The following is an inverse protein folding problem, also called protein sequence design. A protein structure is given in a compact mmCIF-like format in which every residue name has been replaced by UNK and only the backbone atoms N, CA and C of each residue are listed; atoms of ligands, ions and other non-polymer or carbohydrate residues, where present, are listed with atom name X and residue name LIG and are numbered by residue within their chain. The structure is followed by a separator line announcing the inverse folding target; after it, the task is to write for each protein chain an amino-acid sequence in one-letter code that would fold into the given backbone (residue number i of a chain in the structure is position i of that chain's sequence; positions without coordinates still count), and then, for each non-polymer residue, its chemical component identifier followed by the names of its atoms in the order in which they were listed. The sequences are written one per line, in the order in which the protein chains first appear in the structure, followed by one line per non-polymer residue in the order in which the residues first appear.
data_IF_683944377768
#
_entry.id   IF_683944377768
#
_cell.length_a   1.000
_cell.length_b   1.000
_cell.length_c   1.000
_cell.angle_alpha   90.00
_cell.angle_beta   90.00
_cell.angle_gamma   90.00
#
_symmetry.space_group_name_H-M   'P 1'
#
loop_
_entity.id
_entity.type
_entity.pdbx_description
1 polymer ?
#
# COMPACT_ATOMS: atom_id res chain seq x y z
N UNK A 1 -8.28 17.54 12.50
CA UNK A 1 -7.56 16.36 12.35
C UNK A 1 -8.79 15.39 12.23
N UNK A 2 -8.68 14.13 11.23
CA UNK A 2 -9.72 13.15 11.71
C UNK A 2 -9.75 12.30 13.11
N UNK A 3 -10.45 11.76 13.77
CA UNK A 3 -10.64 10.66 14.71
C UNK A 3 -10.31 9.13 14.41
N UNK A 4 -9.74 8.23 14.65
CA UNK A 4 -9.23 7.39 13.81
C UNK A 4 -9.38 6.14 14.78
N UNK A 5 -10.11 5.38 14.32
CA UNK A 5 -10.57 3.83 14.41
C UNK A 5 -10.46 2.95 13.88
N UNK A 6 -9.27 1.74 14.63
CA UNK A 6 -8.67 0.48 13.82
C UNK A 6 -9.55 -1.05 14.39
N UNK A 7 -9.98 -1.82 13.28
CA UNK A 7 -10.88 -2.26 13.91
C UNK A 7 -9.66 -3.55 13.26
N UNK A 8 -8.34 -3.94 13.36
CA UNK A 8 -7.90 -4.69 12.86
C UNK A 8 -8.30 -6.31 13.44
N UNK A 9 -8.04 -7.02 13.36
CA UNK A 9 -8.66 -8.52 13.81
C UNK A 9 -6.72 -9.27 14.50
N UNK A 10 -6.53 -9.63 15.71
CA UNK A 10 -6.21 -10.07 16.07
C UNK A 10 -6.01 -11.97 15.77
N UNK A 11 -5.12 -12.87 16.35
CA UNK A 11 -5.13 -14.45 16.39
C UNK A 11 -6.56 -14.60 17.21
N UNK A 12 -6.72 -13.66 18.32
CA UNK A 12 -7.90 -13.91 19.04
C UNK A 12 -9.19 -13.57 18.88
N UNK A 13 -9.18 -11.95 18.09
CA UNK A 13 -10.26 -11.34 17.73
C UNK A 13 -11.16 -10.91 16.55
N UNK A 14 -12.45 -10.66 17.09
CA UNK A 14 -13.36 -10.82 15.69
C UNK A 14 -14.11 -9.55 16.00
N UNK A 15 -14.91 -9.07 14.66
CA UNK A 15 -15.90 -8.28 14.94
C UNK A 15 -17.16 -9.13 16.45
N UNK A 16 -17.27 -8.26 16.88
CA UNK A 16 -17.91 -8.22 18.12
C UNK A 16 -17.27 -8.96 19.45
N UNK A 17 -16.00 -8.85 19.52
CA UNK A 17 -14.71 -9.20 20.63
C UNK A 17 -14.34 -8.04 21.02
N UNK A 18 -13.91 -8.60 22.38
CA UNK A 18 -12.85 -7.12 22.79
C UNK A 18 -12.57 -5.73 22.66
N UNK A 19 -11.82 -5.49 21.32
CA UNK A 19 -11.63 -3.81 20.72
C UNK A 19 -12.69 -3.77 19.67
N UNK A 20 -13.05 -4.75 18.55
CA UNK A 20 -13.63 -4.90 17.56
C UNK A 20 -15.43 -5.06 17.97
N UNK A 21 -15.45 -5.16 19.41
CA UNK A 21 -16.72 -4.82 19.61
C UNK A 21 -17.95 -3.43 19.80
N UNK A 22 -19.03 -3.76 19.41
CA UNK A 22 -20.24 -2.51 19.12
C UNK A 22 -20.10 -1.87 20.68
N UNK A 23 -20.21 -2.56 21.70
CA UNK A 23 -19.48 -1.32 23.05
C UNK A 23 -18.29 -0.87 22.50
N UNK A 24 -17.04 -1.18 22.31
CA UNK A 24 -15.93 -0.34 22.46
C UNK A 24 -16.11 0.50 21.18
N UNK A 25 -16.55 0.44 20.23
CA UNK A 25 -16.57 1.09 19.46
C UNK A 25 -17.47 2.34 19.30
N UNK A 26 -19.02 2.59 20.60
CA UNK A 26 -19.37 3.46 21.08
C UNK A 26 -18.83 4.47 22.04
N UNK A 27 -17.63 3.88 22.77
CA UNK A 27 -16.73 4.38 23.47
C UNK A 27 -15.88 5.31 22.77
N UNK A 28 -15.50 5.16 21.34
CA UNK A 28 -14.55 5.53 20.73
C UNK A 28 -15.28 6.62 19.95
N UNK A 29 -16.76 6.51 19.19
CA UNK A 29 -17.48 7.55 19.27
C UNK A 29 -17.29 8.53 19.87
N UNK A 30 -17.79 8.39 21.23
CA UNK A 30 -17.83 9.24 22.04
C UNK A 30 -17.01 9.99 22.52
N UNK A 31 -16.15 9.27 22.28
CA UNK A 31 -14.25 9.99 22.31
C UNK A 31 -13.88 10.88 21.42
N UNK A 32 -14.49 10.57 20.51
CA UNK A 32 -14.57 11.55 19.11
C UNK A 32 -14.93 12.75 19.03
N UNK A 33 -16.02 13.01 20.28
CA UNK A 33 -17.07 14.11 20.25
C UNK A 33 -17.49 14.88 19.36
N UNK A 34 -17.78 14.32 18.25
CA UNK A 34 -18.73 15.08 17.12
C UNK A 34 -17.41 15.46 15.91
N UNK A 35 -16.42 15.06 15.78
CA UNK A 35 -15.60 15.25 14.89
C UNK A 35 -15.29 13.91 13.59
N UNK A 36 -14.92 14.18 12.91
CA UNK A 36 -14.89 13.79 11.36
C UNK A 36 -14.26 12.24 12.14
N UNK A 37 -14.52 10.92 11.68
CA UNK A 37 -14.61 9.49 12.04
C UNK A 37 -13.82 8.88 10.75
N UNK A 38 -12.37 8.40 10.76
CA UNK A 38 -11.80 7.33 10.41
C UNK A 38 -11.86 5.90 10.45
N UNK A 39 -12.73 4.95 10.14
CA UNK A 39 -12.79 3.29 10.58
C UNK A 39 -11.75 2.79 8.99
N UNK A 40 -10.78 2.46 9.86
CA UNK A 40 -9.75 1.69 9.51
C UNK A 40 -10.15 -0.34 10.06
N UNK A 41 -10.57 -0.94 8.70
CA UNK A 41 -10.88 -2.33 8.85
C UNK A 41 -10.06 -2.99 8.27
N UNK A 42 -9.86 -4.47 8.61
CA UNK A 42 -8.79 -5.27 8.04
C UNK A 42 -9.72 -6.55 9.56
N UNK A 43 -10.78 -7.29 8.89
CA UNK A 43 -11.20 -8.29 9.61
C UNK A 43 -11.53 -9.55 8.38
N UNK A 44 -11.71 -10.40 9.21
CA UNK A 44 -12.23 -11.68 8.80
C UNK A 44 -13.95 -11.13 8.93
N UNK A 45 -14.25 -10.42 9.84
CA UNK A 45 -15.58 -10.77 10.47
C UNK A 45 -15.82 -11.14 11.57
N UNK A 46 -17.18 -11.91 11.86
CA UNK A 46 -17.51 -12.25 13.48
C UNK A 46 -19.04 -12.12 13.47
N UNK A 47 -19.55 -11.51 14.85
CA UNK A 47 -21.40 -11.47 15.59
C UNK A 47 -21.49 -10.41 14.42
N UNK A 48 -22.92 -11.40 13.64
CA UNK A 48 -24.10 -10.12 12.82
C UNK A 48 -24.23 -9.51 13.09
N UNK A 49 -24.53 -9.50 15.12
CA UNK A 49 -25.80 -8.35 15.73
C UNK A 49 -24.86 -7.34 16.06
N UNK A 50 -23.62 -7.52 15.98
CA UNK A 50 -22.65 -6.97 17.04
C UNK A 50 -22.44 -5.78 15.36
N UNK A 51 -22.07 -6.42 13.86
CA UNK A 51 -21.57 -5.63 13.05
C UNK A 51 -22.99 -4.87 12.45
N UNK A 52 -24.16 -5.43 13.09
CA UNK A 52 -25.62 -4.45 12.57
C UNK A 52 -25.57 -3.44 13.60
N UNK A 53 -25.36 -3.86 14.91
CA UNK A 53 -25.23 -2.53 16.19
C UNK A 53 -23.68 -0.86 15.53
N UNK A 54 -23.01 -2.09 15.18
CA UNK A 54 -21.49 -1.06 14.85
C UNK A 54 -21.94 -0.13 13.17
N UNK A 55 -22.56 -0.74 12.60
CA UNK A 55 -23.25 -0.27 11.65
C UNK A 55 -24.06 0.96 12.30
N UNK A 56 -25.51 0.63 12.77
CA UNK A 56 -26.41 2.32 13.26
C UNK A 56 -25.53 2.98 13.61
N UNK A 57 -24.77 2.57 14.86
CA UNK A 57 -23.89 3.62 15.24
C UNK A 57 -22.91 4.58 14.70
N UNK A 58 -22.34 4.38 13.34
CA UNK A 58 -21.94 4.52 12.66
C UNK A 58 -22.40 5.34 11.55
N UNK A 59 -23.36 5.21 11.14
CA UNK A 59 -25.28 5.99 10.47
C UNK A 59 -25.44 7.02 11.60
N UNK A 60 -25.12 6.41 13.03
CA UNK A 60 -25.91 7.71 13.95
C UNK A 60 -25.38 8.90 14.10
N UNK A 61 -23.86 8.80 14.20
CA UNK A 61 -22.79 9.94 14.44
C UNK A 61 -23.08 10.80 13.87
N UNK A 62 -22.84 12.13 14.50
CA UNK A 62 -23.21 13.11 14.07
C UNK A 62 -21.80 14.06 12.86
N UNK A 63 -20.76 13.40 13.18
CA UNK A 63 -19.19 13.64 12.43
C UNK A 63 -19.27 13.00 11.28
N UNK A 64 -18.41 13.24 10.15
CA UNK A 64 -18.35 12.71 8.98
C UNK A 64 -17.46 11.10 9.74
N UNK A 65 -18.35 9.88 8.73
CA UNK A 65 -17.60 8.43 9.04
C UNK A 65 -17.34 8.22 7.95
N UNK A 66 -15.89 7.79 7.09
CA UNK A 66 -15.53 7.42 6.07
C UNK A 66 -14.25 6.00 6.85
N UNK A 67 -15.20 5.17 6.35
CA UNK A 67 -14.24 3.66 6.43
C UNK A 67 -13.45 3.39 5.68
N UNK A 68 -12.50 2.66 6.16
CA UNK A 68 -10.96 2.38 5.14
C UNK A 68 -11.26 1.01 5.29
N UNK A 69 -11.04 0.11 3.97
CA UNK A 69 -11.36 -1.37 3.93
C UNK A 69 -9.43 -1.28 3.48
N UNK A 70 -8.68 -1.71 4.56
CA UNK A 70 -6.93 -1.57 4.25
C UNK A 70 -6.55 -2.99 3.89
N UNK A 71 -7.05 -3.67 4.45
CA UNK A 71 -6.77 -5.17 3.73
C UNK A 71 -7.90 -6.12 3.28
N UNK A 72 -8.85 -6.31 4.44
CA UNK A 72 -10.03 -7.12 4.19
C UNK A 72 -11.21 -6.54 4.95
N UNK A 73 -12.16 -7.01 4.59
CA UNK A 73 -13.55 -7.11 5.09
C UNK A 73 -14.59 -7.78 4.61
N UNK A 74 -14.32 -9.41 5.17
CA UNK A 74 -15.03 -10.23 5.06
C UNK A 74 -16.28 -10.27 6.27
N UNK A 75 -17.41 -10.98 5.52
CA UNK A 75 -18.57 -11.56 6.44
C UNK A 75 -19.46 -10.39 7.66
N UNK A 76 -19.16 -10.52 8.69
CA UNK A 76 -19.94 -9.17 9.22
C UNK A 76 -19.13 -7.62 8.84
N UNK A 77 -17.45 -7.79 8.99
CA UNK A 77 -16.66 -6.92 8.96
C UNK A 77 -17.41 -5.91 7.49
N UNK A 78 -17.59 -6.34 6.36
CA UNK A 78 -18.19 -6.08 5.26
C UNK A 78 -19.49 -5.04 5.24
N UNK A 79 -20.60 -5.50 6.51
CA UNK A 79 -21.40 -4.83 7.09
C UNK A 79 -20.79 -3.52 7.46
N UNK A 80 -19.93 -3.46 8.63
CA UNK A 80 -19.13 -2.78 9.42
C UNK A 80 -19.15 -1.63 8.32
N UNK A 81 -18.26 -1.79 7.63
CA UNK A 81 -17.74 -1.14 5.69
C UNK A 81 -18.72 -0.10 5.61
N UNK A 82 -19.73 -0.81 5.38
CA UNK A 82 -20.85 -0.06 5.12
C UNK A 82 -21.76 1.00 5.48
N UNK A 83 -21.22 0.93 7.09
CA UNK A 83 -21.78 1.95 7.84
C UNK A 83 -21.46 3.26 7.73
N UNK A 84 -20.12 3.72 7.43
CA UNK A 84 -19.64 5.06 6.36
C UNK A 84 -20.89 5.86 5.67
N UNK A 85 -20.08 6.81 5.82
CA UNK A 85 -21.16 7.54 5.24
C UNK A 85 -20.60 7.75 3.43
N UNK A 86 -19.25 7.52 3.59
CA UNK A 86 -17.70 6.88 2.71
C UNK A 86 -17.39 5.48 2.75
N UNK A 87 -17.15 5.18 1.57
CA UNK A 87 -16.07 3.91 1.60
C UNK A 87 -14.99 3.64 0.93
N UNK A 88 -14.03 3.61 1.42
CA UNK A 88 -12.89 3.39 0.62
C UNK A 88 -12.07 2.27 0.72
N UNK A 89 -11.30 1.79 -0.13
CA UNK A 89 -10.90 0.54 -0.13
C UNK A 89 -9.56 0.53 -0.73
N UNK A 90 -8.42 -0.03 -0.35
CA UNK A 90 -7.58 -0.34 -0.27
C UNK A 90 -7.02 -0.60 -1.82
N UNK A 91 -6.47 -0.30 -2.85
CA UNK A 91 -6.11 -1.26 -4.31
C UNK A 91 -5.57 -2.73 -4.28
N UNK A 92 -5.25 -3.32 -3.59
CA UNK A 92 -5.15 -5.00 -3.13
C UNK A 92 -6.09 -5.56 -1.76
N UNK A 93 -6.86 -5.19 -1.06
CA UNK A 93 -7.88 -5.30 -0.51
C UNK A 93 -8.83 -6.02 -0.89
N UNK A 94 -9.53 -6.78 0.13
CA UNK A 94 -10.46 -7.64 -0.58
C UNK A 94 -11.62 -7.32 0.22
N UNK A 95 -12.99 -7.75 -0.33
CA UNK A 95 -14.18 -7.49 0.11
C UNK A 95 -14.95 -8.73 -0.15
N UNK A 96 -15.40 -9.66 1.16
CA UNK A 96 -16.32 -10.34 0.81
C UNK A 96 -17.85 -10.63 1.40
N UNK A 97 -18.73 -11.12 0.65
CA UNK A 97 -19.99 -11.43 1.32
C UNK A 97 -20.56 -12.74 1.06
N UNK A 98 -21.53 -13.43 2.58
CA UNK A 98 -21.28 -14.51 2.32
C UNK A 98 -22.94 -14.52 2.93
N UNK A 99 -23.80 -15.98 2.72
CA UNK A 99 -24.78 -15.93 4.33
C UNK A 99 -24.29 -15.69 5.63
N UNK A 100 -25.47 -15.34 6.38
CA UNK A 100 -25.14 -15.78 8.37
C UNK A 100 -25.03 -17.41 8.26
N UNK A 101 -24.37 -17.48 9.04
CA UNK A 101 -23.93 -18.82 9.84
C UNK A 101 -23.73 -18.99 11.20
N UNK A 102 -24.48 -20.01 11.57
CA UNK A 102 -24.83 -20.39 13.06
C UNK A 102 -24.45 -21.54 13.37
N UNK A 103 -23.44 -22.31 14.58
CA UNK A 103 -22.98 -23.39 15.07
C UNK A 103 -24.33 -24.14 15.69
N UNK A 104 -24.61 -24.85 15.03
CA UNK A 104 -26.59 -25.50 16.05
C UNK A 104 -26.38 -26.82 15.85
N UNK A 105 -27.03 -26.84 16.95
CA UNK A 105 -27.32 -29.05 17.22
C UNK A 105 -28.74 -28.87 17.90
N UNK A 106 -29.61 -30.41 17.86
CA UNK A 106 -31.06 -30.30 18.35
C UNK A 106 -31.72 -31.23 17.81
N UNK A 107 -33.04 -31.49 17.97
CA UNK A 107 -33.58 -31.85 17.43
C UNK A 107 -34.33 -31.36 16.00
N UNK A 108 -35.32 -31.27 15.29
CA UNK A 108 -35.65 -31.08 13.68
C UNK A 108 -36.14 -29.80 14.31
N UNK A 109 -37.28 -29.62 15.24
CA UNK A 109 -38.02 -28.33 15.21
C UNK A 109 -37.17 -27.36 15.35
N UNK A 110 -36.04 -27.79 16.39
CA UNK A 110 -34.69 -27.12 17.29
C UNK A 110 -34.19 -26.14 15.95
N UNK A 111 -33.90 -26.91 14.93
CA UNK A 111 -33.07 -26.85 14.05
C UNK A 111 -33.65 -25.95 12.66
N UNK A 112 -34.72 -26.19 12.71
CA UNK A 112 -36.06 -25.23 11.69
C UNK A 112 -35.83 -23.88 12.32
N UNK A 113 -35.94 -23.51 13.66
CA UNK A 113 -36.21 -22.62 13.90
C UNK A 113 -35.06 -21.48 13.52
N UNK A 114 -33.91 -22.11 14.18
CA UNK A 114 -32.08 -21.48 13.49
C UNK A 114 -32.06 -20.97 12.23
N UNK A 115 -32.16 -22.12 11.15
CA UNK A 115 -32.95 -21.81 9.93
C UNK A 115 -34.00 -20.61 9.64
N UNK A 116 -34.87 -20.42 9.98
CA UNK A 116 -35.83 -18.87 10.03
C UNK A 116 -35.20 -17.74 10.63
N UNK A 117 -34.19 -17.86 11.69
CA UNK A 117 -33.61 -17.03 12.35
C UNK A 117 -32.39 -16.80 11.09
N UNK A 118 -31.80 -17.24 10.89
CA UNK A 118 -30.54 -16.73 9.89
C UNK A 118 -31.10 -16.20 8.28
N UNK A 119 -32.41 -16.87 8.12
CA UNK A 119 -33.16 -16.35 6.62
C UNK A 119 -33.55 -14.63 7.45
N UNK A 120 -33.79 -14.52 8.32
CA UNK A 120 -34.15 -13.04 8.93
C UNK A 120 -33.14 -12.33 8.96
N UNK A 121 -31.94 -13.02 9.59
CA UNK A 121 -30.74 -11.79 9.61
C UNK A 121 -30.27 -11.79 8.20
N UNK A 122 -30.15 -12.76 7.13
CA UNK A 122 -29.84 -12.60 5.55
C UNK A 122 -30.47 -11.30 4.89
N UNK A 123 -32.36 -11.22 5.33
CA UNK A 123 -32.57 -10.59 5.12
C UNK A 123 -32.42 -8.78 5.38
N UNK A 124 -31.85 -8.52 6.29
CA UNK A 124 -31.31 -7.15 7.04
C UNK A 124 -30.14 -7.06 6.51
N UNK A 125 -28.88 -8.27 6.50
CA UNK A 125 -27.70 -7.71 5.68
C UNK A 125 -28.22 -7.40 4.42
N UNK A 126 -28.82 -7.98 3.34
CA UNK A 126 -29.23 -8.39 2.28
C UNK A 126 -29.79 -6.11 2.05
N UNK A 127 -30.27 -5.52 3.13
CA UNK A 127 -30.84 -4.62 3.10
C UNK A 127 -29.79 -3.40 2.88
N UNK A 128 -29.07 -3.47 3.94
CA UNK A 128 -27.72 -2.63 4.25
C UNK A 128 -26.70 -2.82 2.96
N UNK A 129 -26.62 -4.15 1.81
CA UNK A 129 -26.34 -3.67 0.81
C UNK A 129 -26.55 -3.56 -0.35
N UNK A 130 -28.15 -3.39 -0.08
CA UNK A 130 -28.86 -3.13 -1.36
C UNK A 130 -28.88 -1.48 -1.03
N UNK A 131 -28.73 -0.75 -0.05
CA UNK A 131 -28.84 0.62 0.67
C UNK A 131 -27.71 1.61 0.21
N UNK A 132 -26.58 0.87 0.24
CA UNK A 132 -25.03 0.81 -0.09
C UNK A 132 -24.75 1.17 -1.66
N UNK A 133 -24.90 -0.28 -2.35
CA UNK A 133 -24.80 -0.44 -3.65
C UNK A 133 -25.75 0.14 -4.85
N UNK A 134 -26.77 0.13 -4.58
CA UNK A 134 -28.21 0.31 -5.32
C UNK A 134 -28.69 -0.78 -5.88
N UNK A 135 -27.77 -1.99 -6.07
CA UNK A 135 -28.50 -2.92 -6.82
C UNK A 135 -29.95 -3.45 -5.76
N UNK A 136 -30.43 -4.28 -6.86
CA UNK A 136 -31.98 -5.05 -6.52
C UNK A 136 -31.54 -6.37 -5.39
N UNK A 137 -32.51 -6.60 -4.83
CA UNK A 137 -32.94 -7.76 -3.93
C UNK A 137 -31.72 -9.09 -4.40
N UNK A 138 -32.93 -9.82 -5.26
CA UNK A 138 -32.37 -10.32 -6.22
C UNK A 138 -30.83 -10.73 -6.58
N UNK A 139 -30.35 -9.72 -6.88
CA UNK A 139 -28.98 -9.43 -7.36
C UNK A 139 -28.05 -9.95 -6.05
N UNK A 140 -28.39 -9.22 -4.97
CA UNK A 140 -27.74 -8.85 -3.85
C UNK A 140 -27.99 -9.99 -3.10
N UNK A 141 -28.86 -11.03 -3.11
CA UNK A 141 -29.12 -12.30 -2.33
C UNK A 141 -27.98 -13.17 -3.35
N UNK A 142 -27.90 -13.53 -4.90
CA UNK A 142 -27.61 -14.46 -5.60
C UNK A 142 -25.66 -13.75 -5.43
N UNK A 143 -25.73 -12.53 -5.02
CA UNK A 143 -24.04 -12.45 -4.17
C UNK A 143 -23.89 -13.20 -3.25
N UNK A 144 -24.32 -13.10 -2.29
CA UNK A 144 -24.82 -13.39 -0.52
C UNK A 144 -24.71 -15.30 -0.69
N UNK A 145 -25.33 -15.95 -1.77
CA UNK A 145 -25.31 -16.66 -1.77
C UNK A 145 -24.31 -17.62 -2.37
N UNK A 146 -23.74 -16.80 -3.29
CA UNK A 146 -22.28 -17.32 -4.19
C UNK A 146 -21.25 -17.24 -3.19
N UNK A 147 -21.04 -16.87 -2.05
CA UNK A 147 -19.67 -16.63 -1.17
C UNK A 147 -18.93 -16.05 -2.43
N UNK A 148 -18.92 -14.31 -2.31
CA UNK A 148 -18.66 -13.50 -3.66
C UNK A 148 -17.49 -12.78 -2.86
N UNK A 149 -16.55 -12.99 -3.22
CA UNK A 149 -14.84 -12.37 -3.23
C UNK A 149 -14.99 -11.00 -4.65
N UNK A 150 -14.59 -9.96 -4.05
CA UNK A 150 -14.60 -8.98 -4.70
C UNK A 150 -13.64 -8.36 -4.76
N UNK A 151 -12.80 -7.86 -5.52
CA UNK A 151 -11.27 -6.99 -5.38
C UNK A 151 -11.93 -5.51 -5.51
N UNK A 152 -11.31 -4.45 -5.07
CA UNK A 152 -11.41 -2.76 -5.15
C UNK A 152 -12.05 -2.42 -6.59
N UNK A 153 -11.84 -2.80 -7.71
CA UNK A 153 -12.37 -2.70 -8.86
C UNK A 153 -13.81 -3.30 -9.07
N UNK A 154 -14.21 -4.36 -8.79
CA UNK A 154 -15.70 -5.21 -8.36
C UNK A 154 -15.67 -4.56 -7.36
N UNK A 155 -15.63 -4.19 -6.59
CA UNK A 155 -16.16 -3.67 -4.94
C UNK A 155 -17.15 -2.14 -5.72
N UNK A 156 -16.09 -1.63 -6.29
CA UNK A 156 -16.30 0.08 -6.90
C UNK A 156 -17.56 -0.09 -7.83
N UNK A 157 -17.52 -1.51 -9.11
CA UNK A 157 -18.22 -1.46 -10.15
C UNK A 157 -19.55 -1.78 -9.51
N UNK A 158 -19.50 -2.87 -8.76
CA UNK A 158 -20.81 -3.09 -8.23
C UNK A 158 -21.45 -2.30 -6.97
N UNK A 159 -20.42 -0.90 -6.60
CA UNK A 159 -21.35 0.54 -5.74
C UNK A 159 -20.95 -0.18 -4.60
N UNK A 160 -20.01 -1.26 -3.81
CA UNK A 160 -19.96 -1.68 -2.33
C UNK A 160 -18.82 -0.61 -1.74
N UNK A 161 -18.45 0.51 -2.70
CA UNK A 161 -17.30 1.29 -2.23
C UNK A 161 -17.27 2.55 -3.24
N UNK A 162 -17.06 3.50 -2.90
CA UNK A 162 -17.19 4.38 -3.37
C UNK A 162 -15.87 5.16 -4.10
N UNK A 163 -14.67 4.98 -3.48
CA UNK A 163 -13.73 4.73 -4.65
C UNK A 163 -12.13 4.17 -3.88
N UNK A 164 -11.27 3.90 -4.68
CA UNK A 164 -10.11 3.03 -4.00
C UNK A 164 -9.71 3.73 -3.82
N UNK A 165 -8.18 3.32 -2.66
CA UNK A 165 -7.27 4.18 -2.07
C UNK A 165 -6.09 3.79 -3.31
N UNK A 166 -5.99 3.92 -4.63
CA UNK A 166 -4.23 4.25 -5.05
C UNK A 166 -3.48 4.98 -3.78
N UNK A 167 -2.99 3.92 -3.35
CA UNK A 167 -1.32 4.44 -3.13
C UNK A 167 -0.72 5.56 -3.15
N UNK A 168 -0.62 5.95 -4.55
CA UNK A 168 -0.23 7.07 -5.62
C UNK A 168 -0.69 8.68 -4.63
N UNK A 169 -1.32 8.66 -3.33
CA UNK A 169 -0.69 9.70 -2.87
C UNK A 169 0.81 10.12 -2.84
N UNK A 170 0.60 11.35 -3.88
CA UNK A 170 2.36 11.53 -4.05
C UNK A 170 2.58 11.80 -2.77
N UNK A 171 3.73 11.04 -2.44
CA UNK A 171 4.54 11.51 -1.35
C UNK A 171 5.19 12.81 -1.60
N UNK A 172 4.71 13.83 -1.61
CA UNK A 172 4.91 15.36 -1.79
C UNK A 172 6.41 15.15 -0.93
N UNK A 173 7.15 15.09 -1.48
CA UNK A 173 8.28 15.62 -1.11
C UNK A 173 8.28 17.17 0.03
N UNK A 174 7.67 17.99 -0.35
CA UNK A 174 6.92 18.90 0.72
C UNK A 174 6.81 18.24 2.25
N UNK A 175 6.18 17.09 2.66
CA UNK A 175 5.68 17.05 3.48
C UNK A 175 6.72 16.37 4.51
N UNK A 176 7.67 15.55 4.09
CA UNK A 176 8.83 15.36 4.52
C UNK A 176 9.99 16.28 4.43
N UNK A 177 10.07 17.56 3.50
CA UNK A 177 11.17 18.40 3.63
C UNK A 177 10.24 19.55 4.28
N UNK A 178 9.20 19.85 5.12
CA UNK A 178 8.60 20.29 5.97
C UNK A 178 8.84 20.00 6.89
N UNK A 179 8.67 19.03 7.50
CA UNK A 179 9.20 18.03 8.66
C UNK A 179 10.80 18.77 9.23
N UNK A 180 11.68 18.18 8.14
CA UNK A 180 13.17 18.56 8.05
C UNK A 180 13.26 19.75 8.40
N UNK A 181 12.43 20.79 7.49
CA UNK A 181 12.77 22.01 7.24
C UNK A 181 12.79 23.24 8.26
N UNK A 182 11.28 22.99 9.32
CA UNK A 182 11.22 23.34 10.57
C UNK A 182 11.66 22.92 11.84
N UNK A 183 12.60 21.71 11.49
CA UNK A 183 14.14 21.81 12.64
C UNK A 183 15.08 21.99 12.00
N UNK A 184 15.59 22.57 11.06
CA UNK A 184 16.50 23.02 10.36
C UNK A 184 16.68 24.65 11.04
N UNK A 185 18.25 25.25 11.77
CA UNK A 185 18.66 26.27 11.66
C UNK A 185 18.32 27.42 10.46
N UNK A 186 17.69 28.32 10.89
CA UNK A 186 17.39 29.78 10.77
C UNK A 186 17.89 30.11 9.28
N UNK A 187 19.58 29.82 9.21
CA UNK A 187 20.34 30.10 8.02
C UNK A 187 20.04 28.92 6.97
N UNK A 188 19.70 28.01 7.03
CA UNK A 188 19.50 27.17 6.44
C UNK A 188 17.71 26.90 5.85
N UNK A 189 16.78 27.42 6.59
CA UNK A 189 15.43 27.65 5.79
C UNK A 189 15.15 28.35 4.48
N UNK A 190 15.72 29.95 4.66
CA UNK A 190 16.05 30.69 3.75
C UNK A 190 16.17 30.26 2.27
N UNK A 191 17.32 30.08 2.75
CA UNK A 191 18.17 28.74 0.93
C UNK A 191 17.00 27.62 0.85
N UNK A 192 16.53 26.55 1.44
CA UNK A 192 15.19 25.58 1.25
C UNK A 192 14.42 26.03 0.90
N UNK A 193 13.68 27.64 1.33
CA UNK A 193 12.27 27.66 0.69
C UNK A 193 12.75 28.73 -0.51
N UNK A 194 13.81 28.81 -0.97
CA UNK A 194 14.11 29.46 -2.05
C UNK A 194 14.02 28.25 -3.55
N UNK A 195 14.74 26.87 -2.96
CA UNK A 195 14.46 25.84 -3.77
C UNK A 195 13.35 25.42 -3.92
N UNK A 196 12.31 25.22 -2.85
CA UNK A 196 11.47 24.77 -2.82
C UNK A 196 10.32 26.04 -3.87
N UNK A 197 10.29 27.17 -4.01
CA UNK A 197 9.07 28.15 -4.26
C UNK A 197 10.04 28.08 -5.78
N UNK A 198 10.61 27.47 -6.58
CA UNK A 198 10.92 27.66 -7.98
C UNK A 198 10.13 26.25 -8.74
N UNK A 199 8.38 26.73 -8.96
CA UNK A 199 7.28 25.97 -9.36
C UNK A 199 7.82 25.73 -10.97
N UNK A 200 8.09 24.64 -11.35
CA UNK A 200 7.96 23.99 -12.60
C UNK A 200 8.10 22.88 -12.67
N UNK A 201 8.30 21.86 -11.99
CA UNK A 201 8.85 20.16 -12.29
C UNK A 201 8.48 19.14 -10.93
N UNK A 202 6.99 19.22 -11.06
CA UNK A 202 6.13 18.36 -9.72
C UNK A 202 5.01 17.60 -10.71
N UNK A 203 5.34 17.07 -11.93
CA UNK A 203 4.78 15.88 -12.71
C UNK A 203 5.66 15.18 -13.39
N UNK A 204 5.99 14.29 -12.99
CA UNK A 204 7.29 13.46 -13.49
C UNK A 204 7.25 12.18 -12.62
N UNK A 205 7.19 11.25 -13.77
CA UNK A 205 7.26 9.37 -13.28
C UNK A 205 7.96 9.87 -12.67
N UNK A 206 7.42 8.57 -11.30
CA UNK A 206 8.81 8.04 -10.48
C UNK A 206 10.25 7.35 -10.45
N UNK A 207 10.28 7.19 -12.30
CA UNK A 207 12.18 7.15 -12.38
C UNK A 207 12.61 8.51 -12.76
N UNK A 208 12.09 9.26 -13.01
CA UNK A 208 12.74 10.36 -13.34
C UNK A 208 13.01 11.38 -12.04
N UNK A 209 12.12 11.09 -11.50
CA UNK A 209 11.89 11.61 -10.13
C UNK A 209 13.01 10.73 -8.67
N UNK A 210 13.47 10.19 -9.28
CA UNK A 210 14.88 9.28 -8.75
C UNK A 210 16.01 9.96 -8.58
N UNK A 211 16.18 9.62 -10.55
CA UNK A 211 17.37 10.50 -11.00
C UNK A 211 17.46 12.48 -10.68
N UNK A 212 16.14 12.78 -10.98
CA UNK A 212 16.32 14.53 -10.26
C UNK A 212 16.46 14.27 -8.94
N UNK A 213 16.08 14.05 -8.21
CA UNK A 213 16.45 13.96 -6.88
C UNK A 213 17.76 13.50 -6.32
N UNK A 214 17.99 12.49 -7.13
CA UNK A 214 19.58 12.24 -6.61
C UNK A 214 20.66 13.58 -7.58
N UNK A 215 20.31 14.11 -8.68
CA UNK A 215 21.00 14.78 -9.13
C UNK A 215 20.62 16.51 -8.21
N UNK A 216 19.48 16.47 -7.46
CA UNK A 216 19.91 17.78 -6.95
C UNK A 216 20.54 17.60 -5.49
N UNK A 217 20.36 16.60 -4.83
CA UNK A 217 20.99 16.21 -3.39
C UNK A 217 22.54 15.64 -4.10
N UNK A 218 23.20 15.82 -5.48
CA UNK A 218 24.32 16.03 -5.95
C UNK A 218 24.60 17.13 -6.18
N UNK A 219 23.93 18.05 -6.30
CA UNK A 219 24.27 19.36 -6.58
C UNK A 219 24.42 19.87 -6.03
N UNK A 220 23.37 19.81 -4.37
CA UNK A 220 23.83 20.60 -3.34
C UNK A 220 24.41 19.88 -2.29
N UNK A 221 24.80 18.59 -1.99
CA UNK A 221 26.48 17.62 -2.07
C UNK A 221 27.48 18.60 -2.53
N UNK A 222 27.66 18.36 -3.79
CA UNK A 222 28.89 19.40 -4.71
C UNK A 222 28.95 20.93 -4.48
N UNK A 223 27.67 21.68 -4.20
CA UNK A 223 27.87 23.02 -3.74
C UNK A 223 28.32 22.95 -2.29
N UNK A 224 28.32 21.65 -1.44
CA UNK A 224 28.32 22.13 0.24
C UNK A 224 29.69 21.50 -0.12
N UNK A 225 30.61 20.49 -0.70
CA UNK A 225 31.71 20.43 -0.93
C UNK A 225 32.57 21.52 -1.53
N UNK A 226 31.65 22.28 -2.52
CA UNK A 226 32.53 23.45 -3.08
C UNK A 226 32.64 24.75 -1.91
N UNK A 227 31.68 24.82 -1.34
CA UNK A 227 31.36 25.81 0.13
C UNK A 227 32.85 25.62 1.07
N UNK A 228 32.62 24.01 1.52
CA UNK A 228 32.99 23.82 2.71
C UNK A 228 34.45 23.23 2.76
N UNK A 229 34.66 22.71 1.11
CA UNK A 229 36.45 22.02 0.59
C UNK A 229 36.98 23.27 0.28
N UNK A 230 36.90 24.36 0.78
CA UNK A 230 38.04 25.10 -0.03
C UNK A 230 39.53 24.12 -0.02
N UNK A 231 40.30 24.43 -0.64
CA UNK A 231 41.48 24.05 -1.09
C UNK A 231 42.57 24.37 -1.24
N UNK A 232 43.99 24.60 -0.65
CA UNK A 232 45.00 25.58 -0.84
C UNK A 232 46.51 24.36 -0.96
N UNK A 233 47.17 24.41 -2.95
CA UNK A 233 47.84 23.68 -3.02
C UNK A 233 49.13 24.12 -2.61
N UNK A 234 49.94 23.15 -1.85
CA UNK A 234 51.22 23.16 -1.46
C UNK A 234 51.93 22.45 -2.04
N UNK A 235 53.64 22.34 -1.50
CA UNK A 235 54.75 21.93 -2.17
C UNK A 235 54.79 20.60 -1.52
N UNK A 236 53.63 20.02 -0.38
CA UNK A 236 53.61 18.53 -0.30
C UNK A 236 51.76 17.81 -0.88
N UNK A 237 51.58 18.80 -1.03
CA UNK A 237 49.91 18.32 -1.46
C UNK A 237 49.02 19.05 -1.16
N UNK A 238 47.92 18.76 -1.68
CA UNK A 238 46.74 19.44 -1.64
C UNK A 238 46.12 19.63 -0.14
N UNK A 239 45.99 20.78 0.88
CA UNK A 239 45.42 21.21 2.22
C UNK A 239 43.89 21.38 1.66
N UNK A 240 43.13 20.84 2.64
CA UNK A 240 41.60 20.81 2.23
C UNK A 240 40.87 21.32 3.96
N UNK A 241 40.40 22.51 3.72
CA UNK A 241 39.70 23.38 4.88
C UNK A 241 38.57 24.00 4.74
N UNK A 242 37.96 24.14 6.02
CA UNK A 242 36.72 24.45 5.86
C UNK A 242 36.47 26.10 6.00
N UNK A 243 37.43 26.92 6.30
CA UNK A 243 37.18 28.56 6.03
C UNK A 243 39.04 28.88 5.98
N UNK A 244 38.98 30.24 5.50
CA UNK A 244 40.45 30.77 5.02
C UNK A 244 41.40 30.41 5.97
N UNK A 245 42.62 29.88 5.22
CA UNK A 245 43.58 29.43 6.21
C UNK A 245 44.07 30.67 6.92
N UNK A 246 44.18 30.24 8.36
CA UNK A 246 44.66 31.44 9.39
C UNK A 246 44.91 30.99 10.57
N UNK A 247 45.36 30.92 11.37
CA UNK A 247 45.67 30.08 12.42
C UNK A 247 44.73 30.17 13.52
N UNK A 248 44.79 28.42 13.92
CA UNK A 248 43.65 27.79 14.54
C UNK A 248 42.78 27.16 13.75
N UNK A 249 43.12 27.21 12.13
CA UNK A 249 42.18 26.52 11.16
C UNK A 249 42.87 24.71 10.93
N UNK A 250 41.82 24.23 10.97
CA UNK A 250 41.81 22.60 10.86
C UNK A 250 41.76 22.56 9.20
N UNK A 251 42.50 21.48 9.11
CA UNK A 251 43.57 20.98 7.39
C UNK A 251 43.89 19.73 7.27
N UNK A 252 43.09 19.32 6.67
CA UNK A 252 43.19 17.48 6.17
C UNK A 252 43.68 17.08 4.84
N UNK A 253 44.14 16.57 5.19
CA UNK A 253 45.06 15.69 3.47
C UNK A 253 44.41 14.97 2.59
N UNK A 254 43.11 14.79 3.13
CA UNK A 254 41.88 13.83 2.26
C UNK A 254 40.64 14.88 1.82
N UNK A 255 40.12 14.65 0.57
CA UNK A 255 38.68 15.55 -0.18
C UNK A 255 37.65 15.39 0.71
N UNK A 256 37.68 14.28 1.47
CA UNK A 256 36.39 13.86 2.38
C UNK A 256 37.22 14.50 3.74
N UNK A 257 37.67 15.18 4.30
CA UNK A 257 37.99 16.17 5.37
C UNK A 257 38.37 15.24 6.64
N UNK A 258 38.31 14.27 6.34
CA UNK A 258 38.40 12.68 7.47
C UNK A 258 39.85 12.51 8.28
N UNK A 259 41.15 12.69 7.95
CA UNK A 259 42.25 12.51 8.35
C UNK A 259 43.30 14.04 8.21
N UNK A 260 43.57 14.58 9.62
CA UNK A 260 44.23 15.54 9.80
C UNK A 260 45.60 15.09 8.97
N UNK A 261 46.25 16.58 8.53
CA UNK A 261 47.20 16.70 7.57
C UNK A 261 48.40 16.59 8.45
N UNK A 262 49.59 16.00 7.95
CA UNK A 262 50.54 15.57 9.42
C UNK A 262 51.03 17.36 9.81
N UNK A 263 51.52 16.68 10.67
CA UNK A 263 52.59 17.72 11.25
C UNK A 263 54.03 18.60 10.65
N UNK A 264 53.99 19.18 9.85
CA UNK A 264 54.61 19.82 9.37
C UNK A 264 54.40 21.58 8.37
N UNK A 265 55.62 21.99 7.56
CA UNK A 265 55.57 22.79 7.41
C UNK A 265 54.96 22.75 6.17
N UNK A 266 53.90 23.85 5.04
CA UNK A 266 53.74 23.74 3.49
C UNK A 266 53.66 24.71 3.15
N UNK A 267 54.48 25.10 2.19
CA UNK A 267 54.44 26.56 1.48
C UNK A 267 53.55 26.29 0.04
N UNK A 268 52.86 27.35 0.30
CA UNK A 268 51.83 27.45 -0.82
C UNK A 268 52.23 28.17 -2.05
N UNK A 269 51.73 28.12 -3.80
CA UNK A 269 52.21 29.00 -4.90
C UNK A 269 52.45 30.32 -4.40
N UNK A 270 51.95 30.60 -3.74
CA UNK A 270 52.25 32.19 -3.28
C UNK A 270 53.30 32.28 -2.40
N UNK A 271 54.20 31.41 -1.65
CA UNK A 271 55.38 31.86 -1.33
C UNK A 271 54.96 31.67 0.56
N UNK A 272 53.92 31.82 0.67
CA UNK A 272 53.50 31.53 2.29
C UNK A 272 53.40 30.66 2.73
N UNK A 273 54.33 30.67 4.24
CA UNK A 273 54.28 29.30 4.73
C UNK A 273 53.57 28.66 6.03
N UNK A 274 53.21 27.87 5.72
CA UNK A 274 51.49 27.60 6.60
C UNK A 274 52.14 26.29 7.43
N UNK A 275 52.90 26.31 9.02
CA UNK A 275 52.66 25.19 10.08
C UNK A 275 51.85 24.66 10.13
N UNK A 276 51.87 23.44 10.33
CA UNK A 276 50.72 22.63 10.81
C UNK A 276 50.79 21.71 11.79
N UNK A 277 50.47 21.72 13.18
CA UNK A 277 50.45 20.81 14.11
C UNK A 277 49.71 19.79 14.86
N UNK A 278 49.16 18.69 14.69
CA UNK A 278 48.08 17.61 15.06
C UNK A 278 46.74 18.23 14.07
N UNK A 279 47.13 18.33 12.77
CA UNK A 279 46.08 18.82 11.85
C UNK A 279 45.38 20.25 12.16
N UNK A 280 46.19 20.81 12.69
CA UNK A 280 45.70 22.63 12.93
C UNK A 280 46.86 23.44 12.71
N UNK A 281 46.47 24.49 11.58
CA UNK A 281 47.37 25.85 11.47
C UNK A 281 47.67 26.74 12.20
N UNK A 282 49.23 26.24 12.82
CA UNK A 282 50.02 27.05 13.80
C UNK A 282 50.12 28.38 13.74
N UNK A 283 51.08 28.52 12.99
CA UNK A 283 51.44 29.65 11.95
C UNK A 283 51.52 30.46 10.73
N UNK A 284 51.22 31.50 10.38
CA UNK A 284 50.98 31.48 8.04
C UNK A 284 51.76 33.12 8.37
N UNK A 285 53.19 33.02 8.06
CA UNK A 285 54.32 33.48 7.82
C UNK A 285 54.29 34.18 6.33
N UNK A 286 54.52 35.20 5.92
CA UNK A 286 54.37 35.83 4.55
C UNK A 286 56.21 35.58 4.14
N UNK A 287 56.45 35.70 2.89
CA UNK A 287 57.74 35.53 2.11
C UNK A 287 58.86 36.07 1.99
N UNK A 288 59.63 36.39 2.91
CA UNK A 288 61.04 36.92 2.85
C UNK A 288 61.73 36.96 1.51
N UNK A 289 61.93 37.78 0.93
CA UNK A 289 62.90 37.53 -0.24
C UNK A 289 64.45 37.24 0.21
N UNK A 290 65.08 36.71 -0.10
CA UNK A 290 66.47 36.57 -0.92
C UNK A 290 67.26 35.36 -1.37
N UNK A 291 68.17 35.96 -2.52
CA UNK A 291 68.80 35.41 -3.59
C UNK A 291 69.58 34.41 -3.11
N UNK A 292 69.98 33.27 -3.65
CA UNK A 292 71.34 32.68 -4.25
C UNK A 292 71.29 31.57 -5.21
N UNK A 293 71.49 31.69 -6.66
CA UNK A 293 72.07 30.82 -7.57
C UNK A 293 72.48 29.30 -7.41
N UNK A 294 73.12 29.05 -7.82
CA UNK A 294 74.08 27.49 -8.80
C UNK A 294 73.23 26.27 -8.53
N UNK A 295 73.06 25.85 -10.24
CA UNK A 295 73.15 24.81 -10.85
C UNK A 295 73.31 23.33 -10.47
N UNK A 296 73.09 22.36 -11.37
CA UNK A 296 74.00 20.58 -11.61
C UNK A 296 73.52 19.86 -11.01
N UNK A 297 72.89 19.17 -11.80
CA UNK A 297 72.91 16.92 -12.38
C UNK A 297 71.60 16.45 -11.57
N UNK A 298 71.45 15.84 -12.46
CA UNK A 298 71.02 14.11 -12.89
C UNK A 298 70.45 13.74 -11.55
N UNK A 299 69.23 13.39 -11.99
CA UNK A 299 68.93 11.40 -12.20
C UNK A 299 67.84 11.21 -12.56
N UNK A 300 66.96 10.50 -13.79
CA UNK A 300 65.79 9.70 -13.60
C UNK A 300 66.48 8.18 -13.82
N UNK A 301 65.29 7.49 -13.07
CA UNK A 301 64.11 7.20 -13.79
C UNK A 301 63.46 6.58 -13.08
N UNK A 302 61.84 6.14 -13.57
CA UNK A 302 60.57 5.39 -13.76
C UNK A 302 59.69 5.65 -12.51
N UNK A 303 58.82 6.17 -13.42
CA UNK A 303 57.42 5.73 -13.32
C UNK A 303 56.58 4.34 -12.64
N UNK A 304 55.93 4.90 -11.82
CA UNK A 304 55.03 4.01 -11.28
C UNK A 304 53.45 4.62 -11.32
N UNK A 305 52.45 5.28 -12.35
CA UNK A 305 51.26 4.61 -12.14
C UNK A 305 51.06 3.69 -12.34
N UNK A 306 50.05 2.86 -11.34
CA UNK A 306 49.69 1.92 -11.04
C UNK A 306 48.27 2.16 -11.14
N UNK A 307 47.49 2.55 -12.94
CA UNK A 307 46.46 2.58 -13.29
C UNK A 307 45.03 1.70 -12.65
N UNK A 308 44.00 2.51 -12.49
CA UNK A 308 42.45 1.68 -13.12
C UNK A 308 42.84 0.55 -13.43
N UNK A 309 41.16 -0.39 -13.52
CA UNK A 309 40.95 -1.09 -13.65
C UNK A 309 40.45 -1.65 -14.38
N UNK A 310 40.89 -2.55 -15.40
CA UNK A 310 41.54 -2.52 -16.95
C UNK A 310 40.42 -2.32 -17.48
N UNK A 311 39.97 -1.76 -18.88
CA UNK A 311 38.51 -2.13 -19.56
C UNK A 311 37.98 -3.13 -20.09
N UNK A 312 38.85 -4.42 -20.07
CA UNK A 312 38.34 -5.40 -20.27
C UNK A 312 37.23 -6.40 -19.21
N UNK A 313 37.52 -5.85 -18.08
CA UNK A 313 36.66 -6.82 -16.62
C UNK A 313 35.23 -5.84 -16.79
N UNK A 314 35.05 -4.46 -17.22
CA UNK A 314 34.01 -4.21 -17.42
C UNK A 314 33.01 -4.81 -18.58
N UNK A 315 33.68 -4.69 -19.41
CA UNK A 315 32.82 -5.45 -20.79
C UNK A 315 32.64 -6.50 -20.60
N UNK A 316 33.69 -7.74 -20.11
CA UNK A 316 33.20 -9.36 -19.75
C UNK A 316 31.74 -9.02 -18.68
N UNK A 317 31.58 -8.09 -17.94
CA UNK A 317 30.58 -7.92 -17.18
C UNK A 317 28.84 -7.31 -17.47
N UNK A 318 29.64 -6.82 -18.83
CA UNK A 318 28.44 -6.11 -19.57
C UNK A 318 28.16 -6.95 -20.42
N UNK A 319 28.78 -8.23 -21.21
CA UNK A 319 28.30 -9.07 -21.92
C UNK A 319 27.51 -10.21 -20.92
N UNK A 320 27.87 -10.56 -19.29
CA UNK A 320 27.19 -11.80 -18.75
C UNK A 320 26.15 -10.80 -18.37
N UNK A 321 26.04 -9.62 -18.26
CA UNK A 321 24.63 -8.93 -17.86
C UNK A 321 23.41 -9.01 -18.86
N UNK A 322 23.87 -8.97 -20.21
CA UNK A 322 23.23 -8.73 -21.50
C UNK A 322 22.77 -10.32 -21.77
N UNK A 323 23.84 -11.20 -21.25
CA UNK A 323 23.65 -12.92 -21.16
C UNK A 323 21.95 -13.22 -20.56
N UNK A 324 22.43 -12.71 -19.32
CA UNK A 324 21.07 -12.82 -18.53
C UNK A 324 19.83 -12.28 -18.65
N UNK A 325 19.92 -11.22 -19.24
CA UNK A 325 18.81 -10.48 -19.61
C UNK A 325 18.19 -11.12 -20.89
N UNK A 326 18.86 -11.85 -21.72
CA UNK A 326 18.05 -12.49 -22.81
C UNK A 326 17.73 -13.31 -22.32
N UNK A 327 18.39 -14.59 -21.55
CA UNK A 327 17.51 -15.41 -20.19
C UNK A 327 16.49 -15.52 -19.85
N UNK A 328 16.27 -14.21 -18.85
CA UNK A 328 15.24 -13.84 -18.56
C UNK A 328 13.97 -13.34 -19.64
N UNK A 329 14.39 -12.87 -20.44
CA UNK A 329 13.49 -12.37 -21.46
C UNK A 329 12.65 -13.83 -22.19
N UNK A 330 13.40 -14.97 -22.52
CA UNK A 330 13.51 -16.05 -22.75
C UNK A 330 12.44 -17.28 -22.23
N UNK A 331 12.39 -16.91 -20.66
CA UNK A 331 11.31 -17.37 -19.73
C UNK A 331 10.59 -16.33 -19.80
N UNK A 332 10.56 -15.30 -19.47
CA UNK A 332 9.10 -14.60 -19.57
C UNK A 332 8.26 -14.79 -20.74
N UNK A 333 8.70 -15.11 -21.96
CA UNK A 333 8.37 -15.37 -23.22
C UNK A 333 7.37 -17.06 -23.01
N UNK A 334 8.33 -17.61 -22.59
CA UNK A 334 7.58 -18.92 -21.90
C UNK A 334 6.38 -18.96 -21.61
N UNK A 335 6.78 -18.36 -20.26
CA UNK A 335 5.60 -17.92 -19.07
C UNK A 335 4.39 -17.40 -19.85
N UNK A 336 4.49 -16.32 -20.64
CA UNK A 336 3.38 -16.14 -21.57
C UNK A 336 2.97 -16.91 -22.49
N UNK A 337 3.48 -17.63 -23.20
CA UNK A 337 2.98 -18.87 -23.65
C UNK A 337 2.47 -20.25 -22.79
N UNK A 338 3.04 -20.08 -22.06
CA UNK A 338 2.09 -20.83 -20.93
C UNK A 338 0.85 -20.49 -20.57
N UNK A 339 0.92 -19.07 -20.24
CA UNK A 339 -0.35 -18.87 -19.43
C UNK A 339 -1.68 -18.14 -20.84
N UNK A 340 -1.42 -18.08 -22.18
CA UNK A 340 -1.85 -18.52 -23.30
C UNK A 340 -2.53 -19.80 -23.56
N UNK A 341 -1.72 -20.21 -23.33
CA UNK A 341 -2.09 -22.10 -23.66
C UNK A 341 -3.27 -22.35 -22.16
N UNK A 342 -3.38 -22.04 -21.52
CA UNK A 342 -3.75 -22.63 -20.11
C UNK A 342 -4.98 -21.44 -20.40
N UNK A 343 -5.47 -20.47 -21.00
CA UNK A 343 -6.44 -19.65 -21.07
C UNK A 343 -7.62 -19.72 -22.01
N UNK A 344 -6.57 -20.36 -23.39
CA UNK A 344 -7.34 -21.00 -24.19
C UNK A 344 -7.83 -22.52 -23.84
N UNK A 345 -7.22 -23.32 -22.74
CA UNK A 345 -8.06 -24.34 -22.66
C UNK A 345 -9.50 -24.03 -21.52
N UNK A 346 -9.40 -23.12 -20.38
CA UNK A 346 -10.60 -22.72 -19.99
C UNK A 346 -11.43 -22.00 -20.99
N UNK A 347 -11.09 -21.36 -21.85
CA UNK A 347 -12.05 -21.14 -22.90
C UNK A 347 -12.91 -22.51 -23.63
N UNK A 348 -11.79 -23.27 -23.87
CA UNK A 348 -12.70 -24.48 -24.86
C UNK A 348 -13.04 -25.37 -23.68
N UNK A 349 -12.72 -25.08 -22.31
CA UNK A 349 -13.44 -25.90 -21.23
C UNK A 349 -15.01 -25.18 -20.94
N UNK A 350 -14.98 -23.58 -20.81
CA UNK A 350 -16.58 -23.20 -20.78
C UNK A 350 -17.26 -23.08 -22.15
N UNK A 351 -16.35 -23.68 -23.28
CA UNK A 351 -17.63 -23.61 -24.38
C UNK A 351 -18.27 -25.05 -24.57
N UNK A 352 -17.56 -25.95 -23.89
CA UNK A 352 -17.75 -27.68 -23.50
C UNK A 352 -18.62 -27.71 -22.78
N UNK A 353 -19.26 -27.25 -21.88
CA UNK A 353 -19.71 -26.98 -20.37
C UNK A 353 -20.83 -25.88 -21.31
N UNK A 354 -21.24 -25.23 -21.40
CA UNK A 354 -21.87 -24.71 -22.27
C UNK A 354 -22.77 -25.56 -23.21
N UNK A 355 -21.94 -26.32 -24.07
CA UNK A 355 -22.83 -27.05 -25.17
C UNK A 355 -23.49 -28.05 -24.91
N UNK A 356 -22.85 -28.26 -23.38
CA UNK A 356 -22.92 -29.68 -22.62
C UNK A 356 -24.40 -29.68 -21.99
N UNK A 357 -24.49 -28.27 -21.31
CA UNK A 357 -26.00 -27.75 -20.96
C UNK A 357 -27.07 -27.53 -21.59
N UNK A 358 -26.26 -26.73 -23.10
CA UNK A 358 -27.55 -26.75 -24.07
C UNK A 358 -27.99 -28.38 -24.46
N UNK A 359 -27.28 -29.18 -24.62
CA UNK A 359 -27.32 -30.59 -24.47
C UNK A 359 -28.16 -31.19 -23.94
N UNK A 360 -27.97 -31.27 -22.71
CA UNK A 360 -29.35 -31.71 -21.66
C UNK A 360 -30.30 -31.35 -21.66
N UNK A 361 -30.73 -29.74 -22.58
CA UNK A 361 -31.94 -29.17 -22.62
C UNK A 361 -31.92 -29.23 -24.28
N UNK A 362 -32.57 -30.64 -24.55
CA UNK A 362 -33.49 -30.64 -25.83
C UNK A 362 -35.35 -30.54 -25.32
N UNK A 363 -35.67 -29.43 -26.08
CA UNK A 363 -37.37 -29.18 -25.88
C UNK A 363 -37.85 -29.80 -26.70
N UNK A 364 -37.70 -30.52 -27.18
CA UNK A 364 -39.05 -31.48 -27.44
C UNK A 364 -38.87 -33.31 -27.57
N UNK A 365 -39.77 -34.16 -26.85
CA UNK A 365 -39.40 -35.26 -26.78
C UNK A 365 -39.66 -35.96 -25.03
N UNK A 366 -40.29 -35.18 -24.13
CA UNK A 366 -41.16 -36.16 -23.38
C UNK A 366 -42.70 -36.08 -23.18
N UNK A 367 -42.91 -37.34 -23.83
CA UNK A 367 -44.42 -37.34 -24.45
C UNK A 367 -45.22 -37.44 -22.41
N UNK A 368 -45.97 -36.51 -22.94
CA UNK A 368 -47.63 -36.02 -22.13
C UNK A 368 -48.06 -37.83 -22.42
N UNK A 369 -48.07 -38.71 -21.20
CA UNK A 369 -48.72 -39.79 -21.21
C UNK A 369 -50.12 -38.86 -20.49
N UNK A 370 -50.91 -39.65 -21.18
CA UNK A 370 -52.09 -39.39 -21.08
C UNK A 370 -52.81 -40.30 -19.86
N UNK A 371 -52.05 -39.86 -18.57
CA UNK A 371 -52.30 -41.06 -17.57
C UNK A 371 -52.25 -40.61 -16.35
N UNK A 372 -53.21 -39.14 -16.53
CA UNK A 372 -53.38 -38.42 -15.04
C UNK A 372 -54.79 -37.32 -14.76
N UNK A 373 -55.53 -37.77 -15.73
CA UNK A 373 -56.91 -37.73 -15.91
C UNK A 373 -57.62 -38.49 -14.94
N UNK A 374 -57.63 -38.97 -14.03
CA UNK A 374 -58.13 -39.57 -12.82
C UNK A 374 -57.59 -39.16 -11.51
N UNK A 375 -58.52 -39.10 -10.38
CA UNK A 375 -57.82 -39.07 -9.45
C UNK A 375 -56.89 -37.97 -8.95
N UNK A 376 -58.08 -36.73 -8.14
CA UNK A 376 -57.72 -35.85 -7.37
C UNK A 376 -58.30 -36.07 -5.99
N UNK A 377 -57.77 -37.09 -5.21
CA UNK A 377 -57.88 -36.38 -4.02
C UNK A 377 -56.97 -36.19 -3.33
N UNK A 378 -56.72 -34.67 -2.66
CA UNK A 378 -55.73 -34.31 -1.97
C UNK A 378 -55.27 -34.83 -1.05
N UNK A 379 -53.63 -35.07 -0.78
CA UNK A 379 -52.53 -35.29 0.43
C UNK A 379 -53.21 -34.99 2.04
N UNK A 380 -53.95 -34.07 1.83
CA UNK A 380 -54.67 -33.23 2.75
C UNK A 380 -56.10 -33.38 3.25
N UNK A 381 -56.77 -34.69 2.79
CA UNK A 381 -58.10 -34.99 3.21
C UNK A 381 -57.85 -35.76 4.79
N UNK A 382 -58.60 -35.09 5.73
CA UNK A 382 -58.75 -35.62 6.94
C UNK A 382 -59.27 -37.45 6.92
N UNK A 383 -58.42 -38.40 7.16
CA UNK A 383 -58.96 -39.67 7.19
C UNK A 383 -60.25 -40.19 8.22
N UNK A 384 -59.92 -39.20 9.22
CA UNK A 384 -61.25 -39.86 10.63
C UNK A 384 -62.37 -39.38 10.43
N UNK A 385 -63.64 -39.53 10.48
CA UNK A 385 -64.88 -39.38 10.09
C UNK A 385 -64.78 -38.21 11.45
N UNK A 386 -64.42 -38.42 12.31
CA UNK A 386 -64.81 -37.22 13.01
C UNK A 386 -63.85 -35.52 12.65
N UNK A 387 -62.87 -35.83 11.91
CA UNK A 387 -62.07 -34.34 11.54
C UNK A 387 -63.17 -33.93 9.60
N UNK A 388 -63.68 -34.87 9.20
CA UNK A 388 -64.56 -34.93 8.47
C UNK A 388 -66.10 -33.72 8.88
N UNK A 389 -67.00 -34.40 9.99
CA UNK A 389 -67.78 -33.98 10.64
C UNK A 389 -66.92 -32.27 11.27
N UNK A 390 -66.26 -32.32 11.87
CA UNK A 390 -65.49 -31.14 12.18
C UNK A 390 -65.25 -30.23 10.65
N UNK A 391 -64.72 -30.50 10.07
CA UNK A 391 -64.59 -29.61 8.77
C UNK A 391 -66.13 -29.06 8.37
N UNK A 392 -67.16 -30.07 8.12
CA UNK A 392 -68.41 -29.95 7.77
C UNK A 392 -68.82 -28.24 8.39
N UNK A 393 -68.86 -28.38 9.63
CA UNK A 393 -69.64 -27.79 10.72
C UNK A 393 -68.86 -26.10 10.30
N UNK A 394 -67.68 -26.32 10.28
CA UNK A 394 -66.87 -24.76 9.71
C UNK A 394 -67.31 -24.27 8.86
N UNK A 395 -67.05 -25.04 7.42
CA UNK A 395 -67.76 -24.30 6.37
C UNK A 395 -69.04 -23.73 5.97
N UNK A 396 -70.02 -24.15 7.51
CA UNK A 396 -71.77 -23.81 7.48
C UNK A 396 -71.91 -22.66 8.32
N UNK A 397 -71.23 -21.92 8.34
CA UNK A 397 -71.22 -21.27 9.39
C UNK A 397 -71.02 -19.44 8.63
#
# INVERSE_FOLDING_TARGET
MSYKIYLHDTETDCIGSGTLSSSYIKQQLEAAAGADVEVHISSVGGSAFDAIAIYDLLKKYPGRVTTYIDALAASAASVVAMGGQQVVMGKYALLMIHKPMIGSGGNADELLKDVQMLNVVQSRLAQIYMDKSGLDGLTINSLINSVTWMTADQALDLGFIDRIDDYNSPITNSALIQKYTDTAPAVYQRCINKILNNKNNMNIENKELIEKTTSVLDKIMNFFKKVVNKQTITDKGTLHHAADIGEGTEVYQDEDMTTPAPADTYTTADGKKIAVQKGQVQKVSPCETDASDEDDDDDLPEDKFKSSKKPADIENRVQQLKARLHAQNALLSEAKAALEAANNSLQKTRVEVKNEIKSTFTPEGSKRSNKAKAEATPFFAPQSEIAKNAVKKAISK
#
